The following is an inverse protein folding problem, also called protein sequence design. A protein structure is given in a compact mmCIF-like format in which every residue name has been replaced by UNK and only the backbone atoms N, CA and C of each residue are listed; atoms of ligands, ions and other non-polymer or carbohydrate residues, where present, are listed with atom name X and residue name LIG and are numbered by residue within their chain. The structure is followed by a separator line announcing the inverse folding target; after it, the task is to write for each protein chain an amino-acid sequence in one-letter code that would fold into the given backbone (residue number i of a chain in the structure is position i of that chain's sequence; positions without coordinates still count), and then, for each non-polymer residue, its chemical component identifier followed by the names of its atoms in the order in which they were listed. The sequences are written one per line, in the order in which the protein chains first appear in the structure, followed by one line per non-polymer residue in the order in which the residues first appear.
data_IF_292885264357
#
_entry.id   IF_292885264357
#
_cell.length_a   1.000
_cell.length_b   1.000
_cell.length_c   1.000
_cell.angle_alpha   90.00
_cell.angle_beta   90.00
_cell.angle_gamma   90.00
#
_symmetry.space_group_name_H-M   'P 1'
#
loop_
_entity.id
_entity.type
_entity.pdbx_description
1 polymer ?
#
# COMPACT_ATOMS: atom_id res chain seq x y z
N UNK A 1 2.58 38.76 9.85
CA UNK A 1 1.66 37.44 10.60
C UNK A 1 1.32 37.23 8.62
N UNK A 2 2.20 37.13 8.06
CA UNK A 2 1.10 36.85 6.47
C UNK A 2 2.22 35.41 5.56
N UNK A 3 3.08 35.17 6.41
CA UNK A 3 4.27 34.38 5.54
C UNK A 3 3.72 33.05 5.11
N UNK A 4 2.72 32.26 6.24
CA UNK A 4 2.33 31.42 6.43
C UNK A 4 1.29 30.48 5.59
N UNK A 5 0.78 31.72 4.94
CA UNK A 5 -0.19 31.29 3.89
C UNK A 5 0.43 30.67 2.10
N UNK A 6 1.24 31.62 1.86
CA UNK A 6 1.96 31.68 1.14
C UNK A 6 3.02 30.62 0.76
N UNK A 7 3.18 29.74 1.55
CA UNK A 7 4.54 28.22 1.34
C UNK A 7 3.62 27.54 1.37
N UNK A 8 2.20 27.47 1.79
CA UNK A 8 1.26 26.50 1.40
C UNK A 8 0.37 26.39 0.21
N UNK A 9 0.23 27.88 -0.98
CA UNK A 9 -0.52 27.29 -1.94
C UNK A 9 0.78 27.60 -3.00
N UNK A 10 2.07 27.94 -3.08
CA UNK A 10 3.08 27.48 -4.01
C UNK A 10 3.22 25.43 -3.98
N UNK A 11 3.23 25.02 -2.98
CA UNK A 11 3.24 23.50 -2.73
C UNK A 11 1.98 23.06 -3.68
N UNK A 12 0.53 23.37 -3.18
CA UNK A 12 -0.70 23.31 -3.43
C UNK A 12 -0.69 23.92 -5.51
N UNK A 13 0.13 24.31 -5.98
CA UNK A 13 0.04 24.81 -7.19
C UNK A 13 1.16 23.98 -7.71
N UNK A 14 2.33 23.92 -7.41
CA UNK A 14 2.91 22.51 -8.05
C UNK A 14 3.10 21.39 -8.21
N UNK A 15 2.18 20.59 -7.15
CA UNK A 15 1.62 19.43 -7.28
C UNK A 15 0.57 19.28 -7.72
N UNK A 16 -0.60 20.27 -8.45
CA UNK A 16 -1.44 20.44 -9.44
C UNK A 16 -0.52 20.11 -10.51
N UNK A 17 0.31 20.92 -11.07
CA UNK A 17 1.14 21.31 -12.20
C UNK A 17 1.40 19.82 -12.67
N UNK A 18 2.41 19.12 -11.47
CA UNK A 18 3.18 17.80 -11.64
C UNK A 18 2.14 16.99 -11.82
N UNK A 19 0.97 16.99 -11.47
CA UNK A 19 -0.48 15.82 -11.61
C UNK A 19 -0.50 16.02 -13.20
N UNK A 20 -1.05 17.37 -13.57
CA UNK A 20 -1.51 17.49 -15.21
C UNK A 20 -0.37 16.89 -15.88
N UNK A 21 0.97 17.28 -15.85
CA UNK A 21 1.73 16.63 -16.73
C UNK A 21 2.35 15.36 -16.65
N UNK A 22 2.16 14.58 -15.59
CA UNK A 22 2.17 13.16 -15.16
C UNK A 22 0.96 12.41 -15.95
N UNK A 23 -0.25 13.00 -15.31
CA UNK A 23 -1.71 12.92 -16.26
C UNK A 23 -1.65 12.59 -17.87
N UNK A 24 -1.44 13.90 -18.22
CA UNK A 24 -1.14 14.46 -20.10
C UNK A 24 -0.23 12.97 -20.45
N UNK A 25 0.79 13.19 -20.09
CA UNK A 25 2.15 12.01 -20.48
C UNK A 25 1.66 10.93 -20.20
N UNK A 26 0.81 10.51 -19.25
CA UNK A 26 0.44 9.02 -19.00
C UNK A 26 -0.81 8.81 -20.30
N UNK A 27 -1.72 9.66 -20.38
CA UNK A 27 -2.42 9.39 -21.22
C UNK A 27 -1.89 9.59 -22.65
N UNK A 28 -1.07 10.15 -23.05
CA UNK A 28 -0.47 10.29 -24.22
C UNK A 28 0.26 9.03 -24.76
N UNK A 29 0.61 8.55 -23.77
CA UNK A 29 1.76 7.31 -24.00
C UNK A 29 0.94 6.47 -24.03
N UNK A 30 -0.14 5.93 -23.18
CA UNK A 30 -1.39 4.95 -23.38
C UNK A 30 -2.01 4.82 -24.74
N UNK A 31 -2.97 5.70 -24.45
CA UNK A 31 -4.01 6.21 -25.53
C UNK A 31 -2.95 6.61 -27.16
N UNK A 32 -1.84 7.23 -27.34
CA UNK A 32 -1.31 7.57 -28.07
C UNK A 32 -0.59 6.78 -28.99
N UNK A 33 0.33 5.78 -28.13
CA UNK A 33 1.38 5.24 -28.31
C UNK A 33 0.79 3.20 -28.22
N UNK A 34 0.64 3.48 -26.81
CA UNK A 34 0.46 1.75 -26.37
C UNK A 34 -0.81 1.30 -27.04
N UNK A 35 -1.91 1.69 -26.77
CA UNK A 35 -3.25 1.28 -28.01
C UNK A 35 -3.39 0.85 -29.06
N UNK A 36 -2.98 1.93 -30.08
CA UNK A 36 -2.35 1.78 -31.28
C UNK A 36 -1.45 0.66 -31.69
N UNK A 37 -0.73 0.08 -30.79
CA UNK A 37 0.47 -0.57 -31.20
C UNK A 37 -0.17 -1.87 -30.69
N UNK A 38 -0.78 -2.08 -29.54
CA UNK A 38 -1.53 -3.09 -29.21
C UNK A 38 -2.49 -3.91 -30.13
N UNK A 39 -3.09 -3.10 -30.40
CA UNK A 39 -4.56 -3.06 -31.76
C UNK A 39 -4.03 -3.48 -32.83
N UNK A 40 -3.00 -2.81 -33.50
CA UNK A 40 -2.92 -3.12 -34.96
C UNK A 40 -3.64 -2.17 -35.89
N UNK A 41 -4.67 -0.77 -34.77
CA UNK A 41 -6.09 -0.45 -35.55
C UNK A 41 -5.05 0.95 -36.04
N UNK A 42 -5.79 1.24 -37.23
CA UNK A 42 -5.06 2.83 -37.54
C UNK A 42 -5.39 3.97 -37.07
N UNK A 43 -4.21 4.51 -37.08
CA UNK A 43 -3.83 5.67 -35.69
C UNK A 43 -4.87 6.17 -35.71
N UNK A 44 -5.74 6.31 -34.90
CA UNK A 44 -6.64 7.17 -34.51
C UNK A 44 -5.99 8.50 -33.94
N UNK A 45 -6.47 9.55 -34.62
CA UNK A 45 -5.91 10.89 -34.08
C UNK A 45 -6.81 11.74 -33.26
N UNK A 46 -7.92 11.42 -32.69
CA UNK A 46 -8.79 11.64 -31.86
C UNK A 46 -8.11 11.78 -30.62
N UNK A 47 -7.33 10.59 -30.33
CA UNK A 47 -6.88 10.79 -29.06
C UNK A 47 -5.59 11.84 -28.81
N UNK A 48 -4.80 12.47 -29.92
CA UNK A 48 -3.67 13.38 -29.38
C UNK A 48 -4.90 14.72 -28.85
N UNK A 49 -5.70 15.14 -30.08
CA UNK A 49 -6.11 16.16 -29.52
C UNK A 49 -7.32 16.48 -27.96
N UNK A 50 -7.56 15.18 -27.63
CA UNK A 50 -7.89 15.28 -26.14
C UNK A 50 -6.44 15.18 -25.51
N UNK A 51 -5.50 14.30 -25.27
CA UNK A 51 -4.56 14.57 -24.49
C UNK A 51 -4.12 15.90 -24.86
N UNK A 52 -4.45 16.49 -25.92
CA UNK A 52 -3.54 18.10 -25.62
C UNK A 52 -4.66 18.98 -24.86
N UNK A 53 -5.42 18.60 -24.91
CA UNK A 53 -6.68 19.11 -24.85
C UNK A 53 -6.89 19.40 -23.09
N UNK A 54 -6.67 18.08 -22.63
CA UNK A 54 -6.18 18.01 -21.20
C UNK A 54 -4.89 18.32 -20.70
N UNK A 55 -3.77 18.00 -21.47
CA UNK A 55 -2.55 18.79 -20.56
C UNK A 55 -2.77 20.20 -20.86
N UNK A 56 -3.30 20.77 -21.85
CA UNK A 56 -3.50 21.93 -22.14
C UNK A 56 -4.63 22.99 -20.97
N UNK A 57 -5.70 22.20 -20.76
CA UNK A 57 -6.78 22.50 -19.48
C UNK A 57 -5.60 22.22 -17.93
N UNK A 58 -5.24 21.38 -18.33
CA UNK A 58 -4.11 21.28 -16.99
C UNK A 58 -3.02 22.32 -17.05
N UNK A 59 -2.66 22.75 -17.94
CA UNK A 59 -1.47 23.74 -17.50
C UNK A 59 -1.77 25.50 -17.87
N UNK A 60 -3.14 25.77 -18.06
CA UNK A 60 -3.81 27.19 -18.53
C UNK A 60 -4.86 27.00 -17.00
N UNK A 61 -5.25 26.00 -16.70
CA UNK A 61 -6.58 25.88 -15.75
C UNK A 61 -6.11 25.42 -14.46
N UNK A 62 -5.34 25.13 -13.89
CA UNK A 62 -4.65 24.46 -12.75
C UNK A 62 -6.31 24.22 -11.53
N UNK A 63 -6.83 25.20 -11.66
CA UNK A 63 -8.00 25.29 -10.41
C UNK A 63 -9.18 24.76 -11.11
N UNK A 64 -9.07 23.72 -12.36
CA UNK A 64 -10.14 23.32 -12.47
C UNK A 64 -9.67 22.00 -11.97
N UNK A 65 -8.54 21.58 -12.48
CA UNK A 65 -7.72 20.52 -11.99
C UNK A 65 -8.15 20.27 -10.58
N UNK A 66 -8.34 20.83 -9.56
CA UNK A 66 -8.18 21.20 -8.20
C UNK A 66 -9.24 20.21 -7.64
N UNK A 67 -10.62 20.38 -8.13
CA UNK A 67 -11.73 19.30 -7.73
C UNK A 67 -11.06 17.46 -7.88
N UNK A 68 -10.98 17.43 -9.75
CA UNK A 68 -10.71 16.46 -10.01
C UNK A 68 -9.49 15.81 -9.49
N UNK A 69 -8.16 16.68 -9.24
CA UNK A 69 -6.76 15.87 -8.21
C UNK A 69 -7.64 15.76 -6.62
N UNK A 70 -7.96 15.98 -6.28
CA UNK A 70 -8.82 16.11 -4.63
C UNK A 70 -9.64 14.92 -4.28
N UNK A 71 -10.16 13.97 -5.19
CA UNK A 71 -10.67 12.97 -5.78
C UNK A 71 -9.71 11.93 -5.72
N UNK A 72 -8.82 12.46 -6.74
CA UNK A 72 -8.37 11.46 -7.25
C UNK A 72 -7.21 10.89 -6.36
N UNK A 73 -6.68 11.85 -5.60
CA UNK A 73 -5.89 11.65 -4.33
C UNK A 73 -6.40 10.85 -3.09
N UNK A 74 -7.72 11.10 -3.11
CA UNK A 74 -8.64 10.52 -2.01
C UNK A 74 -8.70 9.03 -2.49
N UNK A 75 -8.77 8.44 -3.64
CA UNK A 75 -8.86 7.42 -4.27
C UNK A 75 -7.63 6.95 -4.11
N UNK A 76 -6.56 7.05 -4.41
CA UNK A 76 -5.25 7.19 -4.08
C UNK A 76 -4.61 6.58 -2.81
N UNK A 77 -5.78 7.25 -2.06
CA UNK A 77 -5.21 6.54 -0.44
C UNK A 77 -6.06 5.93 -0.06
N UNK A 78 -7.28 5.57 -0.70
CA UNK A 78 -8.02 4.08 -0.21
C UNK A 78 -7.30 3.01 -1.02
N UNK A 79 -6.50 3.09 -2.42
CA UNK A 79 -6.38 2.06 -2.84
C UNK A 79 -4.50 2.21 -1.94
N UNK A 80 -4.03 2.83 -1.64
CA UNK A 80 -2.73 2.43 -0.36
C UNK A 80 -2.95 1.65 0.70
N UNK A 81 -4.63 2.55 1.16
CA UNK A 81 -5.10 1.70 2.37
C UNK A 81 -5.06 0.13 2.07
N UNK A 82 -5.81 -0.45 0.82
CA UNK A 82 -6.07 -1.60 0.53
C UNK A 82 -4.83 -2.31 0.08
N UNK A 83 -4.15 -2.09 -0.67
CA UNK A 83 -2.35 -2.55 -1.36
C UNK A 83 -1.89 -2.45 0.33
N UNK A 84 -1.49 -1.88 1.13
CA UNK A 84 -0.81 -2.51 2.59
C UNK A 84 -1.62 -3.52 3.38
N UNK A 85 -2.83 -3.66 3.20
CA UNK A 85 -3.99 -4.62 3.68
C UNK A 85 -3.54 -6.32 2.45
N UNK A 86 -3.37 -5.88 1.55
CA UNK A 86 -3.30 -6.99 0.70
C UNK A 86 -1.75 -7.38 0.98
N UNK A 87 -0.87 -6.48 1.11
CA UNK A 87 0.98 -7.03 0.88
C UNK A 87 1.07 -7.85 2.75
N UNK A 88 0.23 -7.31 3.46
CA UNK A 88 0.64 -7.69 4.71
C UNK A 88 -0.42 -8.79 4.55
N UNK A 89 -1.38 -9.43 4.69
CA UNK A 89 -2.31 -10.64 4.23
C UNK A 89 -1.42 -11.55 3.26
N UNK A 90 -0.66 -11.22 2.15
CA UNK A 90 0.10 -11.80 0.99
C UNK A 90 1.12 -12.34 2.41
N UNK A 91 1.87 -11.26 2.43
CA UNK A 91 3.21 -11.78 3.39
C UNK A 91 2.46 -12.58 4.89
N UNK A 92 1.71 -12.56 5.39
CA UNK A 92 1.15 -13.59 6.29
C UNK A 92 1.11 -14.73 6.41
N UNK A 93 0.20 -14.71 4.87
CA UNK A 93 -0.34 -16.12 4.16
C UNK A 93 0.85 -16.82 3.53
N UNK A 94 2.02 -16.63 3.41
CA UNK A 94 3.24 -16.93 1.94
C UNK A 94 4.10 -17.45 3.28
N UNK A 95 4.35 -16.42 4.44
CA UNK A 95 5.44 -16.58 4.96
C UNK A 95 5.18 -16.95 6.37
N UNK A 96 4.18 -16.79 7.08
CA UNK A 96 3.27 -17.24 8.60
C UNK A 96 2.90 -18.49 8.49
N UNK A 97 2.31 -18.44 7.14
CA UNK A 97 0.99 -19.99 7.09
C UNK A 97 2.23 -21.22 6.86
N UNK A 98 2.98 -20.89 6.00
CA UNK A 98 3.59 -22.66 5.87
C UNK A 98 4.80 -22.40 6.76
N UNK A 99 5.28 -21.61 7.43
CA UNK A 99 5.82 -21.73 8.83
C UNK A 99 5.15 -22.80 9.95
N UNK A 100 4.00 -21.68 9.99
CA UNK A 100 3.07 -22.58 11.43
C UNK A 100 3.01 -24.31 10.79
N UNK A 101 2.86 -23.87 9.39
CA UNK A 101 2.61 -25.69 8.44
C UNK A 101 3.47 -26.46 8.72
N UNK A 102 4.91 -25.97 8.22
CA UNK A 102 5.92 -26.54 9.14
C UNK A 102 6.55 -27.40 10.29
N UNK A 103 6.39 -26.03 11.03
CA UNK A 103 6.16 -26.98 12.22
C UNK A 103 5.28 -27.97 12.99
N UNK A 104 3.80 -27.89 12.18
CA UNK A 104 2.86 -28.82 12.19
C UNK A 104 3.65 -29.91 11.46
N UNK A 105 3.88 -30.53 10.15
CA UNK A 105 4.63 -31.67 9.48
C UNK A 105 5.64 -32.00 10.04
N UNK A 106 6.59 -31.40 10.96
CA UNK A 106 7.85 -31.38 12.02
C UNK A 106 7.77 -31.74 13.16
N UNK A 107 6.23 -32.00 13.43
CA UNK A 107 5.87 -32.33 15.03
C UNK A 107 6.03 -31.45 16.19
N UNK A 108 7.19 -30.25 16.09
CA UNK A 108 7.33 -29.52 16.81
C UNK A 108 6.00 -28.60 17.96
N UNK A 109 5.38 -29.38 18.50
CA UNK A 109 4.03 -29.06 19.32
C UNK A 109 4.89 -28.05 20.79
N UNK A 110 5.38 -26.51 20.35
CA UNK A 110 5.61 -25.95 21.46
C UNK A 110 4.95 -25.25 22.15
N UNK A 111 3.65 -25.72 22.45
CA UNK A 111 2.34 -25.26 22.95
C UNK A 111 1.93 -26.52 23.65
N UNK A 112 2.20 -27.73 23.81
CA UNK A 112 2.14 -29.17 23.49
C UNK A 112 -0.13 -29.17 23.81
N UNK A 113 -0.52 -28.31 22.56
CA UNK A 113 -1.74 -28.61 22.47
C UNK A 113 -2.49 -29.83 22.47
N UNK A 114 -2.02 -30.83 22.29
CA UNK A 114 -2.55 -31.60 22.31
C UNK A 114 -2.97 -32.50 23.47
N UNK A 115 -4.24 -32.37 23.12
CA UNK A 115 -5.17 -33.09 24.74
C UNK A 115 -4.27 -34.72 25.17
N UNK A 116 -3.58 -34.60 26.06
CA UNK A 116 -3.51 -36.11 26.97
C UNK A 116 -5.06 -36.33 27.90
N UNK A 117 -5.62 -37.30 26.83
CA UNK A 117 -6.86 -37.82 27.76
C UNK A 117 -6.35 -38.69 29.33
N UNK A 118 -5.01 -39.43 28.79
CA UNK A 118 -4.64 -39.95 30.20
C UNK A 118 -3.28 -39.11 31.37
N UNK A 119 -3.00 -38.24 30.72
CA UNK A 119 -2.64 -36.97 32.08
C UNK A 119 -3.35 -37.05 33.27
N UNK A 120 -2.56 -36.89 34.39
CA UNK A 120 -3.36 -36.76 35.39
C UNK A 120 -3.25 -35.19 35.58
N UNK A 121 -2.84 -34.53 35.17
CA UNK A 121 -2.53 -33.17 35.30
C UNK A 121 -1.79 -32.84 34.44
N UNK A 122 -2.03 -31.09 33.52
CA UNK A 122 -1.04 -30.25 32.88
C UNK A 122 -0.57 -29.66 33.35
N UNK A 123 0.24 -29.25 34.76
CA UNK A 123 0.65 -28.83 35.56
C UNK A 123 2.19 -29.19 35.15
N UNK A 124 2.96 -28.00 34.72
CA UNK A 124 4.63 -28.31 34.58
C UNK A 124 4.83 -28.20 35.74
N UNK A 125 5.50 -29.69 36.56
CA UNK A 125 6.32 -29.15 37.77
C UNK A 125 7.63 -28.25 37.79
N UNK A 126 7.24 -26.95 38.49
CA UNK A 126 8.92 -26.49 38.15
C UNK A 126 9.58 -26.57 39.89
N UNK A 127 10.89 -26.96 40.13
CA UNK A 127 11.63 -27.02 40.46
C UNK A 127 11.67 -25.59 41.82
N UNK A 128 11.57 -25.47 42.37
CA UNK A 128 11.41 -24.51 43.49
C UNK A 128 12.87 -23.57 43.60
N UNK A 129 12.98 -22.62 42.94
CA UNK A 129 13.85 -21.80 42.55
C UNK A 129 14.60 -21.77 44.15
N UNK A 130 16.39 -21.63 44.04
CA UNK A 130 17.03 -21.28 44.95
C UNK A 130 16.68 -19.73 45.62
N UNK A 131 16.45 -19.19 46.87
CA UNK A 131 15.68 -18.37 47.20
C UNK A 131 16.86 -16.94 47.07
N UNK A 132 17.87 -17.15 47.36
CA UNK A 132 19.38 -16.77 46.37
C UNK A 132 19.06 -15.66 45.70
N UNK A 133 17.91 -16.61 44.47
CA UNK A 133 17.99 -15.92 43.54
C UNK A 133 17.42 -14.60 43.12
N UNK A 134 16.83 -14.72 44.03
CA UNK A 134 15.30 -13.34 44.72
C UNK A 134 16.40 -12.21 45.31
N UNK A 135 17.62 -12.20 45.72
CA UNK A 135 18.32 -11.19 46.29
C UNK A 135 18.81 -10.29 45.86
N UNK A 136 18.90 -10.78 44.22
CA UNK A 136 19.28 -9.79 42.87
C UNK A 136 18.66 -9.43 41.95
N UNK A 137 16.98 -8.91 42.31
CA UNK A 137 16.13 -8.63 41.00
C UNK A 137 16.13 -7.96 39.96
N UNK A 138 17.42 -6.75 39.79
CA UNK A 138 17.50 -5.78 39.44
C UNK A 138 19.17 -6.11 38.60
#
# INVERSE_FOLDING_TARGET
MKSHAETGQDGRTQELRKFGLVMGGAIGLVFGLFLPWLWSARWPSWPWGIAIAFALTGAVWPQALSGVYRYWMRFAEVLGWVNTRIILGVVFVVVFSPLGLAMRIFGKDTLQKRWDSQAKTYRVNRVPRKPEHMERQF
#
